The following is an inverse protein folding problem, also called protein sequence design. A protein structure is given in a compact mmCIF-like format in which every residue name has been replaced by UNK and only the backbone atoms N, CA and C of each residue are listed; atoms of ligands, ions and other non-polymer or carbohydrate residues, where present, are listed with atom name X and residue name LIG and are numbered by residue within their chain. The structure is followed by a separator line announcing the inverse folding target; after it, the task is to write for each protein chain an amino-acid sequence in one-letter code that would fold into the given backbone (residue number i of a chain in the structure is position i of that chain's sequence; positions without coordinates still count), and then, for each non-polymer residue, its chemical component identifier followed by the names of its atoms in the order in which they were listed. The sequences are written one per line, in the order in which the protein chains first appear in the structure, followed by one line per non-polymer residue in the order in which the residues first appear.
data_IF_949431159827
#
_entry.id   IF_949431159827
#
_cell.length_a   1.000
_cell.length_b   1.000
_cell.length_c   1.000
_cell.angle_alpha   90.00
_cell.angle_beta   90.00
_cell.angle_gamma   90.00
#
_symmetry.space_group_name_H-M   'P 1'
#
loop_
_entity.id
_entity.type
_entity.pdbx_description
1 polymer ?
#
# COMPACT_ATOMS: atom_id res chain seq x y z
N UNK A 1 0.26 0.48 -21.17
CA UNK A 1 0.55 -1.04 -20.21
C UNK A 1 -0.31 -0.54 -18.90
N UNK A 2 -0.72 0.62 -18.28
CA UNK A 2 -1.35 0.67 -17.11
C UNK A 2 -2.47 0.82 -17.15
N UNK A 3 -3.30 0.54 -17.87
CA UNK A 3 -4.77 0.65 -17.93
C UNK A 3 -5.91 -0.25 -17.50
N UNK A 4 -5.16 -1.83 -16.58
CA UNK A 4 -6.09 -2.67 -16.40
C UNK A 4 -5.89 -2.27 -14.29
N UNK A 5 -4.77 -1.61 -13.83
CA UNK A 5 -4.81 -1.88 -12.31
C UNK A 5 -5.40 -0.87 -11.90
N UNK A 6 -6.95 -0.35 -11.15
CA UNK A 6 -7.24 0.49 -11.06
C UNK A 6 -6.67 1.20 -9.66
N UNK A 7 -5.99 0.57 -9.11
CA UNK A 7 -5.04 0.93 -7.71
C UNK A 7 -4.11 1.97 -8.19
N UNK A 8 -2.97 1.48 -9.41
CA UNK A 8 -2.20 2.35 -9.95
C UNK A 8 -2.49 3.57 -10.67
N UNK A 9 -3.37 3.33 -10.74
CA UNK A 9 -4.51 4.61 -11.44
C UNK A 9 -4.99 5.79 -10.75
N UNK A 10 -5.51 5.41 -10.08
CA UNK A 10 -5.42 6.24 -8.33
C UNK A 10 -4.17 7.03 -8.21
N UNK A 11 -2.85 5.67 -8.17
CA UNK A 11 -1.96 6.94 -7.51
C UNK A 11 -1.34 7.77 -8.67
N UNK A 12 -1.65 7.57 -9.95
CA UNK A 12 -1.56 8.49 -10.88
C UNK A 12 -2.52 9.96 -11.00
N UNK A 13 -3.49 9.49 -10.62
CA UNK A 13 -4.75 10.61 -10.95
C UNK A 13 -4.46 11.48 -9.71
N UNK A 14 -3.64 10.92 -8.51
CA UNK A 14 -3.30 11.83 -7.14
C UNK A 14 -2.29 12.61 -7.33
N UNK A 15 -1.09 11.99 -8.50
CA UNK A 15 -0.02 12.79 -8.91
C UNK A 15 -0.40 13.63 -9.61
N UNK A 16 -1.08 13.61 -10.40
CA UNK A 16 -2.05 14.41 -11.94
C UNK A 16 -2.87 15.67 -11.28
N UNK A 17 -3.60 15.09 -10.03
CA UNK A 17 -4.04 16.21 -8.68
C UNK A 17 -2.94 17.29 -8.34
N UNK A 18 -2.47 16.67 -7.39
CA UNK A 18 -1.28 17.03 -7.12
C UNK A 18 -0.01 18.51 -7.95
N UNK A 19 0.17 18.12 -9.35
CA UNK A 19 0.94 18.69 -9.97
C UNK A 19 0.17 19.97 -10.67
N UNK A 20 -1.23 19.86 -10.78
CA UNK A 20 -2.25 20.58 -11.86
C UNK A 20 -2.55 21.52 -10.46
N UNK A 21 -2.70 21.37 -9.21
CA UNK A 21 -2.58 22.47 -7.47
C UNK A 21 -1.38 23.46 -7.88
N UNK A 22 -0.17 22.76 -8.69
CA UNK A 22 0.83 23.80 -8.49
C UNK A 22 0.99 24.71 -9.81
N UNK A 23 -0.14 24.23 -10.94
CA UNK A 23 0.20 24.95 -12.19
C UNK A 23 0.41 25.96 -12.08
N UNK A 24 0.99 26.80 -11.86
CA UNK A 24 0.64 28.45 -12.30
C UNK A 24 1.21 29.27 -13.41
N UNK A 25 1.77 28.32 -14.51
CA UNK A 25 2.68 28.58 -15.57
C UNK A 25 1.32 28.46 -16.69
N UNK A 26 0.80 27.82 -16.44
CA UNK A 26 -0.79 27.36 -18.03
C UNK A 26 0.22 26.40 -18.70
N UNK A 27 1.00 25.83 -18.54
CA UNK A 27 1.77 24.59 -19.40
C UNK A 27 1.65 23.47 -19.26
N UNK A 28 0.83 22.68 -20.09
CA UNK A 28 0.75 21.20 -20.02
C UNK A 28 1.56 20.41 -19.11
N UNK A 29 1.12 20.02 -17.88
CA UNK A 29 2.07 19.09 -17.28
C UNK A 29 2.02 17.81 -18.05
N UNK A 30 3.13 16.99 -18.69
CA UNK A 30 3.22 15.70 -19.05
C UNK A 30 3.57 14.46 -18.39
N UNK A 31 2.47 13.72 -17.88
CA UNK A 31 3.15 12.46 -16.94
C UNK A 31 3.42 11.62 -18.46
N UNK A 32 4.97 10.79 -17.76
CA UNK A 32 4.94 9.87 -19.07
C UNK A 32 5.15 8.67 -18.38
N UNK A 33 4.30 7.61 -18.36
CA UNK A 33 4.53 6.48 -17.63
C UNK A 33 5.78 5.69 -18.15
N UNK A 34 6.70 5.02 -17.09
CA UNK A 34 7.58 4.48 -17.40
C UNK A 34 7.44 2.86 -18.13
N UNK A 35 7.67 2.61 -19.17
CA UNK A 35 7.88 1.13 -20.03
C UNK A 35 8.19 0.16 -19.21
N UNK A 36 8.95 -0.44 -17.95
CA UNK A 36 9.18 -1.29 -17.54
C UNK A 36 8.24 -1.20 -15.94
N UNK A 37 7.11 -2.16 -16.27
CA UNK A 37 6.85 -2.79 -14.86
C UNK A 37 8.22 -3.67 -14.13
N UNK A 38 8.07 -3.37 -12.60
CA UNK A 38 9.11 -3.18 -12.02
C UNK A 38 8.72 -3.58 -10.43
N UNK A 39 9.40 -4.45 -9.83
CA UNK A 39 9.25 -4.86 -8.31
C UNK A 39 9.73 -2.99 -7.33
N UNK A 40 8.93 -3.00 -6.49
CA UNK A 40 8.99 -1.37 -5.79
C UNK A 40 10.56 -1.08 -5.92
N UNK A 41 11.49 -2.32 -5.49
CA UNK A 41 13.22 -1.63 -5.15
C UNK A 41 13.61 -1.15 -6.65
N UNK A 42 13.11 -1.78 -7.67
CA UNK A 42 13.47 -1.30 -8.99
C UNK A 42 12.96 0.12 -9.43
N UNK A 43 12.04 0.09 -9.28
CA UNK A 43 11.57 1.12 -9.48
C UNK A 43 11.87 2.81 -8.35
N UNK A 44 12.19 2.20 -7.55
CA UNK A 44 13.09 3.32 -6.25
C UNK A 44 14.68 3.23 -7.24
N UNK A 45 15.01 2.64 -7.24
CA UNK A 45 16.47 2.82 -8.48
C UNK A 45 16.29 3.27 -9.13
N UNK A 46 15.24 3.29 -10.09
CA UNK A 46 15.50 4.29 -11.11
C UNK A 46 14.99 5.73 -10.70
N UNK A 47 14.28 6.20 -10.24
CA UNK A 47 14.58 7.03 -9.73
C UNK A 47 15.33 8.13 -9.08
N UNK A 48 16.28 7.13 -8.00
CA UNK A 48 17.81 7.11 -7.56
C UNK A 48 19.02 7.59 -9.03
N UNK A 49 18.88 6.72 -10.07
CA UNK A 49 19.43 6.89 -11.17
C UNK A 49 18.84 8.11 -11.80
N UNK A 50 17.89 8.51 -12.10
CA UNK A 50 16.85 9.71 -12.48
C UNK A 50 17.00 9.46 -14.03
N UNK A 51 16.42 8.07 -14.20
CA UNK A 51 15.60 7.58 -15.23
C UNK A 51 14.23 7.99 -14.79
N UNK A 52 13.80 7.90 -14.17
CA UNK A 52 12.28 7.88 -13.58
C UNK A 52 12.23 9.35 -12.52
N UNK A 53 11.35 10.13 -12.75
CA UNK A 53 11.37 11.50 -11.87
C UNK A 53 10.88 11.01 -10.40
N UNK A 54 9.41 10.27 -10.20
CA UNK A 54 8.80 9.74 -9.03
C UNK A 54 8.08 8.45 -9.25
N UNK A 55 7.86 8.44 -8.22
CA UNK A 55 7.77 6.60 -8.00
C UNK A 55 6.76 6.72 -7.03
N UNK A 56 5.90 5.71 -6.58
CA UNK A 56 5.37 5.52 -4.75
C UNK A 56 5.43 4.22 -4.64
N UNK A 57 5.51 4.08 -3.53
CA UNK A 57 5.72 2.92 -2.44
C UNK A 57 5.45 2.73 -0.99
N UNK A 58 5.60 1.88 -0.35
CA UNK A 58 5.46 1.94 1.59
C UNK A 58 6.76 2.35 1.85
N UNK A 59 6.31 3.28 3.42
CA UNK A 59 8.11 3.46 3.16
C UNK A 59 8.79 2.88 4.25
N UNK A 60 9.77 3.12 4.38
CA UNK A 60 11.29 2.21 5.31
C UNK A 60 12.28 3.35 5.50
N UNK A 61 12.67 3.11 6.59
CA UNK A 61 14.06 4.15 6.78
C UNK A 61 14.92 3.90 5.76
N UNK A 62 15.27 2.97 5.29
CA UNK A 62 16.11 2.69 3.74
C UNK A 62 15.74 3.65 3.00
N UNK A 63 14.24 3.67 2.10
CA UNK A 63 13.55 3.63 1.50
C UNK A 63 14.37 5.71 1.23
N UNK A 64 13.51 6.35 2.97
CA UNK A 64 13.68 7.57 3.02
C UNK A 64 14.82 8.32 3.41
N UNK A 65 16.27 7.12 3.66
CA UNK A 65 17.29 7.32 3.48
C UNK A 65 18.08 7.54 2.09
N UNK A 66 17.76 7.05 1.25
CA UNK A 66 18.05 6.96 -0.37
C UNK A 66 17.44 7.49 -1.49
N UNK A 67 16.08 8.22 -0.72
CA UNK A 67 15.13 9.14 -1.59
C UNK A 67 15.03 9.93 -0.58
N UNK A 68 14.55 11.12 -1.53
CA UNK A 68 13.43 12.09 -0.77
C UNK A 68 11.58 11.68 -0.99
N UNK A 69 11.19 11.26 0.01
CA UNK A 69 9.90 10.92 0.43
C UNK A 69 8.89 12.41 0.32
N UNK A 70 8.04 12.51 -0.45
CA UNK A 70 7.14 13.30 -0.03
C UNK A 70 5.79 12.83 1.17
N UNK A 71 6.32 13.87 2.04
CA UNK A 71 5.65 13.02 3.37
C UNK A 71 4.21 13.82 3.51
N UNK A 72 3.64 12.63 3.20
CA UNK A 72 1.96 12.89 2.68
C UNK A 72 1.15 11.06 2.49
N UNK A 73 0.23 10.71 3.60
CA UNK A 73 0.09 9.42 2.97
C UNK A 73 -0.79 9.10 1.82
N UNK A 74 -0.57 9.15 0.81
CA UNK A 74 -1.34 8.64 -0.39
C UNK A 74 -2.23 7.65 -0.41
N UNK A 75 -2.55 6.69 0.45
CA UNK A 75 -3.44 5.14 0.48
C UNK A 75 -4.59 6.11 1.86
N UNK A 76 -4.42 6.62 2.84
CA UNK A 76 -5.45 6.85 3.64
C UNK A 76 -4.94 5.83 4.52
N UNK A 77 -3.87 5.11 4.89
CA UNK A 77 -3.90 4.36 5.82
C UNK A 77 -4.55 2.91 5.38
N UNK A 78 -4.99 2.59 4.08
CA UNK A 78 -5.01 1.27 3.40
C UNK A 78 -4.41 0.24 3.16
N UNK A 79 -3.30 0.74 3.23
CA UNK A 79 -2.45 -0.19 3.05
C UNK A 79 -1.60 -1.05 4.46
N UNK A 80 -2.05 -0.57 5.42
CA UNK A 80 -1.96 -0.94 6.58
C UNK A 80 -2.95 -1.77 7.16
N UNK A 81 -4.33 -2.03 6.43
CA UNK A 81 -5.36 -2.51 6.86
C UNK A 81 -4.92 -4.12 5.94
N UNK A 82 -5.07 -4.98 6.25
CA UNK A 82 -4.41 -6.37 5.59
C UNK A 82 -4.97 -7.80 6.14
N UNK A 83 -6.46 -7.71 5.32
CA UNK A 83 -6.93 -9.02 5.03
C UNK A 83 -6.22 -10.10 5.32
N UNK A 84 -6.84 -11.45 5.17
CA UNK A 84 -6.25 -12.65 5.03
C UNK A 84 -6.91 -13.41 3.78
N UNK A 85 -5.94 -13.92 2.66
CA UNK A 85 -6.35 -14.91 2.13
C UNK A 85 -6.25 -16.38 2.38
N UNK A 86 -6.84 -16.99 2.16
CA UNK A 86 -6.83 -18.67 3.30
C UNK A 86 -7.41 -19.21 1.55
N UNK A 87 -6.77 -20.40 1.64
CA UNK A 87 -7.41 -21.45 1.27
C UNK A 87 -8.67 -21.69 1.25
N UNK A 88 -9.78 -22.02 0.68
CA UNK A 88 -11.17 -22.50 1.14
C UNK A 88 -11.50 -23.26 2.17
N UNK A 89 -10.87 -24.43 2.32
CA UNK A 89 -10.77 -25.16 3.30
C UNK A 89 -10.33 -24.63 4.71
N UNK A 90 -9.71 -23.42 4.31
CA UNK A 90 -9.21 -23.14 5.94
C UNK A 90 -9.98 -22.17 6.70
N UNK A 91 -10.99 -21.50 6.10
CA UNK A 91 -11.67 -20.23 6.42
C UNK A 91 -12.37 -20.54 7.42
N UNK A 92 -13.36 -21.82 8.04
CA UNK A 92 -13.93 -21.71 8.92
C UNK A 92 -12.81 -21.59 10.26
N UNK A 93 -11.85 -22.19 10.02
CA UNK A 93 -10.26 -22.68 11.00
C UNK A 93 -10.07 -21.14 11.70
N UNK A 94 -10.33 -20.28 10.80
CA UNK A 94 -9.37 -19.14 11.47
C UNK A 94 -10.03 -18.53 12.03
N UNK A 95 -11.61 -18.37 11.54
CA UNK A 95 -12.76 -17.29 12.78
C UNK A 95 -12.31 -17.95 14.38
N UNK A 96 -11.76 -18.75 14.04
CA UNK A 96 -12.08 -19.37 15.72
C UNK A 96 -10.94 -19.70 16.79
N UNK A 97 -9.54 -19.12 16.15
CA UNK A 97 -7.94 -18.97 16.56
C UNK A 97 -7.90 -17.90 17.37
N UNK A 98 -7.43 -18.20 18.73
CA UNK A 98 -7.15 -16.55 19.43
C UNK A 98 -6.12 -15.97 18.33
N UNK A 99 -5.68 -15.00 18.43
CA UNK A 99 -5.08 -14.23 17.57
C UNK A 99 -3.75 -14.54 18.01
N UNK A 100 -3.03 -15.26 18.91
CA UNK A 100 -1.83 -15.66 19.37
C UNK A 100 -1.44 -17.05 18.35
N UNK A 101 -2.08 -17.79 18.68
CA UNK A 101 -2.03 -19.16 17.92
C UNK A 101 -1.75 -19.22 16.41
N UNK A 102 -1.90 -17.61 15.18
CA UNK A 102 -1.92 -17.46 13.96
C UNK A 102 0.04 -16.83 14.22
N UNK A 103 0.78 -17.13 14.97
CA UNK A 103 2.19 -16.66 15.31
C UNK A 103 2.86 -17.43 14.72
N UNK A 104 1.92 -19.20 14.47
CA UNK A 104 2.77 -20.72 14.31
C UNK A 104 2.53 -20.76 12.88
N UNK A 105 0.78 -20.09 12.05
CA UNK A 105 0.75 -20.25 10.75
C UNK A 105 1.75 -19.55 10.19
N UNK A 106 2.27 -20.45 8.72
CA UNK A 106 3.08 -19.96 7.65
C UNK A 106 2.12 -18.56 7.10
N UNK A 107 2.91 -17.45 7.14
CA UNK A 107 2.02 -16.67 5.88
C UNK A 107 3.48 -16.55 4.77
N UNK A 108 2.85 -15.38 3.77
CA UNK A 108 3.69 -15.38 2.33
C UNK A 108 4.04 -14.09 2.47
N UNK A 109 4.62 -12.96 2.30
CA UNK A 109 4.63 -11.79 1.80
C UNK A 109 5.72 -11.33 0.67
N UNK A 110 5.37 -10.18 -0.54
CA UNK A 110 6.29 -9.83 -1.26
C UNK A 110 7.74 -9.84 -0.92
N UNK A 111 9.07 -9.86 -2.03
CA UNK A 111 10.14 -10.13 -2.16
C UNK A 111 10.11 -8.02 -2.30
N UNK A 112 11.17 -7.66 -1.08
CA UNK A 112 11.27 -6.56 -0.73
C UNK A 112 10.31 -5.40 -0.47
N UNK A 113 9.40 -6.01 0.09
CA UNK A 113 7.88 -5.44 1.28
C UNK A 113 8.70 -5.53 2.60
N UNK A 114 8.10 -3.97 3.13
CA UNK A 114 8.32 -3.96 4.72
C UNK A 114 7.74 -4.17 5.87
N UNK A 115 6.62 -4.86 5.01
CA UNK A 115 5.36 -5.70 6.14
C UNK A 115 6.16 -6.86 6.29
N UNK A 116 7.10 -7.21 5.67
CA UNK A 116 7.71 -8.71 6.29
C UNK A 116 8.53 -8.22 7.65
N UNK A 117 9.29 -7.10 7.55
CA UNK A 117 9.85 -6.87 8.88
C UNK A 117 9.09 -6.89 9.87
N UNK A 118 7.78 -5.72 10.12
CA UNK A 118 6.65 -6.04 10.40
C UNK A 118 6.09 -7.05 11.53
N UNK A 119 5.94 -8.06 10.03
CA UNK A 119 5.42 -9.26 10.16
C UNK A 119 6.34 -10.06 11.42
N UNK A 120 7.62 -10.11 11.00
CA UNK A 120 9.05 -10.62 11.89
C UNK A 120 8.86 -10.20 13.59
N UNK A 121 9.21 -9.17 13.44
CA UNK A 121 9.38 -7.76 14.55
C UNK A 121 8.10 -8.16 15.64
N UNK A 122 6.44 -8.74 14.97
CA UNK A 122 5.26 -9.09 15.70
C UNK A 122 5.70 -10.82 16.39
N UNK A 123 6.08 -11.68 15.66
CA UNK A 123 6.55 -12.59 15.98
C UNK A 123 5.95 -14.10 15.19
N UNK A 124 5.11 -13.15 14.21
CA UNK A 124 4.88 -13.64 12.88
C UNK A 124 5.84 -14.89 11.72
N UNK A 125 5.52 -15.85 11.79
CA UNK A 125 6.05 -16.88 10.79
C UNK A 125 6.02 -16.50 9.51
N UNK A 126 6.53 -15.92 8.76
CA UNK A 126 6.66 -15.45 7.50
C UNK A 126 7.73 -15.41 6.11
N UNK A 127 7.28 -16.01 4.69
CA UNK A 127 8.48 -16.06 4.18
C UNK A 127 8.41 -15.04 2.58
N UNK A 128 9.49 -14.61 2.65
CA UNK A 128 9.35 -13.59 1.30
C UNK A 128 9.95 -14.62 -0.15
N UNK A 129 8.73 -14.12 -0.84
CA UNK A 129 8.39 -14.67 -2.09
C UNK A 129 8.26 -14.56 -3.38
N UNK A 130 8.49 -14.35 -4.50
CA UNK A 130 7.55 -13.32 -5.61
C UNK A 130 6.18 -13.12 -5.72
N UNK A 131 5.71 -12.33 -6.34
CA UNK A 131 4.41 -11.88 -6.21
C UNK A 131 3.61 -12.93 -6.76
N UNK A 132 4.15 -13.34 -7.71
CA UNK A 132 3.53 -14.18 -8.73
C UNK A 132 3.59 -15.78 -8.23
N UNK A 133 4.33 -15.83 -6.80
CA UNK A 133 4.07 -17.50 -6.28
C UNK A 133 3.39 -16.93 -4.76
N UNK A 134 2.66 -16.35 -4.36
CA UNK A 134 1.96 -15.83 -3.19
C UNK A 134 0.46 -16.60 -3.11
N UNK A 135 -0.19 -16.04 -4.42
CA UNK A 135 -1.16 -16.85 -4.58
C UNK A 135 -0.88 -18.63 -4.54
N UNK A 136 -0.26 -18.89 -5.40
CA UNK A 136 0.29 -20.32 -5.49
C UNK A 136 0.46 -21.18 -4.25
N UNK A 137 1.14 -20.40 -3.63
CA UNK A 137 1.40 -21.16 -2.07
C UNK A 137 0.45 -21.31 -0.99
N UNK A 138 -0.78 -20.60 -1.57
CA UNK A 138 -1.97 -20.43 -0.32
C UNK A 138 -3.06 -21.60 -1.15
N UNK A 139 -3.02 -21.36 -2.42
CA UNK A 139 -3.64 -22.75 -3.06
C UNK A 139 -3.09 -23.97 -2.93
N UNK A 140 -1.94 -24.29 -3.10
CA UNK A 140 -1.26 -25.90 -2.47
C UNK A 140 -0.68 -25.45 -1.47
N UNK A 141 -1.41 -25.22 -0.39
CA UNK A 141 -1.70 -25.20 1.52
C UNK A 141 -0.27 -25.38 2.24
N UNK A 142 0.91 -24.88 0.84
CA UNK A 142 2.26 -25.02 1.82
C UNK A 142 2.65 -23.52 2.29
N UNK A 143 1.94 -22.23 2.32
CA UNK A 143 1.48 -21.87 3.19
C UNK A 143 0.02 -21.54 3.55
N UNK A 144 -0.46 -20.98 5.28
CA UNK A 144 -1.78 -20.96 5.60
C UNK A 144 -2.53 -19.94 5.26
N UNK A 145 -1.75 -18.47 5.35
CA UNK A 145 -2.68 -17.47 4.62
C UNK A 145 -1.62 -16.28 4.00
N UNK A 146 -2.00 -15.69 3.11
CA UNK A 146 -1.69 -13.87 2.90
C UNK A 146 -2.27 -13.32 3.16
N UNK A 147 -1.53 -11.88 4.21
CA UNK A 147 -1.42 -10.91 4.28
C UNK A 147 -1.58 -10.22 3.36
N UNK A 148 -3.06 -9.19 2.88
CA UNK A 148 -2.85 -8.25 2.22
C UNK A 148 -3.97 -7.34 1.94
N UNK A 149 -3.55 -5.91 1.25
CA UNK A 149 -4.15 -4.66 1.63
C UNK A 149 -5.33 -4.55 1.14
N UNK A 150 -6.62 -4.36 2.67
CA UNK A 150 -8.43 -3.91 1.58
C UNK A 150 -7.70 -3.11 0.36
N UNK A 151 -7.07 -2.37 0.05
CA UNK A 151 -6.93 -1.50 -1.29
C UNK A 151 -6.51 -2.31 -1.78
N UNK A 152 -6.47 -3.56 -1.98
CA UNK A 152 -5.53 -4.34 -3.27
C UNK A 152 -6.31 -5.69 -3.64
N UNK A 153 -6.37 -6.41 -2.07
CA UNK A 153 -6.89 -7.61 -2.52
C UNK A 153 -7.97 -8.14 -3.16
N UNK A 154 -9.16 -7.58 -3.72
CA UNK A 154 -10.59 -7.72 -4.28
C UNK A 154 -9.92 -7.75 -5.95
N UNK A 155 -8.95 -6.67 -6.25
CA UNK A 155 -8.74 -6.39 -7.60
C UNK A 155 -7.91 -7.61 -8.03
N UNK A 156 -6.65 -7.64 -6.68
CA UNK A 156 -5.96 -9.19 -7.28
C UNK A 156 -6.88 -10.49 -7.95
N UNK A 157 -7.63 -10.76 -6.48
CA UNK A 157 -8.34 -11.91 -7.10
C UNK A 157 -9.04 -11.91 -8.20
N UNK A 158 -10.05 -10.44 -8.56
CA UNK A 158 -10.53 -10.49 -9.69
C UNK A 158 -9.66 -10.74 -10.82
N UNK A 159 -8.54 -10.06 -10.67
CA UNK A 159 -7.88 -10.35 -12.08
C UNK A 159 -6.96 -11.51 -12.46
N UNK A 160 -7.61 -12.74 -11.20
CA UNK A 160 -7.00 -13.76 -11.42
C UNK A 160 -7.74 -15.22 -11.19
N UNK A 161 -8.67 -14.75 -11.88
CA UNK A 161 -10.27 -16.26 -11.98
C UNK A 161 -9.65 -17.36 -11.80
N UNK A 162 -8.68 -17.72 -12.07
CA UNK A 162 -8.28 -18.93 -11.70
C UNK A 162 -7.74 -19.66 -10.59
N UNK A 163 -7.55 -18.57 -9.41
CA UNK A 163 -7.35 -18.94 -8.37
C UNK A 163 -8.30 -18.68 -7.22
N UNK A 164 -8.44 -20.09 -6.86
CA UNK A 164 -9.88 -20.09 -5.54
C UNK A 164 -9.46 -19.72 -4.16
N UNK A 165 -9.17 -18.49 -3.86
CA UNK A 165 -8.48 -18.27 -2.66
C UNK A 165 -9.99 -16.97 -2.15
N UNK A 166 -10.12 -17.27 -0.97
CA UNK A 166 -11.47 -16.50 -0.46
C UNK A 166 -10.46 -15.72 0.56
N UNK A 167 -11.44 -14.08 0.72
CA UNK A 167 -10.91 -13.34 1.94
C UNK A 167 -11.44 -13.94 3.26
N UNK A 168 -11.10 -14.48 4.17
CA UNK A 168 -11.22 -14.78 5.50
C UNK A 168 -12.22 -14.04 6.17
N UNK A 169 -13.21 -13.99 6.49
CA UNK A 169 -13.89 -13.18 7.04
C UNK A 169 -13.92 -12.01 8.61
N UNK A 170 -13.57 -13.00 8.82
CA UNK A 170 -13.35 -12.35 10.67
C UNK A 170 -12.30 -11.33 11.31
N UNK A 171 -11.13 -11.94 10.48
CA UNK A 171 -9.47 -11.53 10.66
C UNK A 171 -9.29 -10.13 10.08
N UNK A 172 -8.33 -9.45 10.27
CA UNK A 172 -7.67 -8.53 9.70
C UNK A 172 -6.28 -8.04 10.49
N UNK A 173 -4.89 -7.76 10.08
CA UNK A 173 -4.05 -6.87 10.78
C UNK A 173 -3.91 -5.40 10.55
N UNK A 174 -3.72 -4.84 11.55
CA UNK A 174 -3.25 -3.15 10.79
C UNK A 174 -1.94 -3.00 11.84
N UNK A 175 -1.49 -2.20 11.19
CA UNK A 175 -0.20 -1.31 11.56
C UNK A 175 0.26 -0.54 10.63
N UNK A 176 0.79 0.65 10.81
CA UNK A 176 0.88 1.98 9.98
C UNK A 176 1.78 1.72 8.90
N UNK A 177 1.25 1.88 7.51
CA UNK A 177 2.32 1.66 6.62
C UNK A 177 2.16 2.72 5.21
N UNK A 178 2.30 3.92 5.55
CA UNK A 178 2.25 4.80 4.43
C UNK A 178 2.98 4.65 3.67
N UNK A 179 2.07 4.69 2.21
CA UNK A 179 2.78 5.34 0.89
C UNK A 179 3.13 6.35 1.00
N UNK A 180 4.29 6.79 0.10
CA UNK A 180 4.54 7.76 -0.22
C UNK A 180 5.00 7.96 -1.87
N UNK A 181 5.06 9.71 -2.38
CA UNK A 181 5.63 9.48 -3.80
C UNK A 181 7.28 9.98 -2.86
N UNK A 182 8.03 8.80 -4.05
CA UNK A 182 9.65 9.54 -3.38
C UNK A 182 10.32 9.89 -5.24
N UNK A 183 11.09 11.19 -4.61
CA UNK A 183 11.79 11.48 -6.00
C UNK A 183 13.27 11.39 -5.51
N UNK A 184 13.92 11.95 -6.49
CA UNK A 184 15.47 11.95 -6.26
C UNK A 184 15.77 13.18 -5.53
N UNK A 185 16.68 12.60 -4.55
CA UNK A 185 17.10 13.78 -3.46
C UNK A 185 17.78 14.88 -4.25
N UNK A 186 17.92 14.77 -5.34
CA UNK A 186 18.24 16.20 -6.32
C UNK A 186 17.27 17.03 -6.77
N UNK A 187 15.94 16.23 -6.46
CA UNK A 187 14.66 17.04 -7.25
C UNK A 187 14.16 17.34 -6.11
N UNK A 188 14.57 18.37 -5.31
CA UNK A 188 13.94 19.06 -3.96
C UNK A 188 12.73 19.65 -4.42
N UNK A 189 12.61 20.71 -5.98
CA UNK A 189 11.23 21.36 -6.20
C UNK A 189 10.17 20.49 -6.54
N UNK A 190 10.28 19.49 -7.37
CA UNK A 190 9.53 18.24 -6.98
C UNK A 190 9.03 18.30 -6.34
N UNK A 191 9.67 17.54 -5.20
CA UNK A 191 8.98 16.92 -4.13
C UNK A 191 7.69 18.04 -3.41
N UNK A 192 8.66 19.32 -3.00
CA UNK A 192 7.63 20.45 -2.72
C UNK A 192 6.84 20.87 -3.43
N UNK A 193 6.67 21.00 -5.14
CA UNK A 193 5.42 20.99 -5.36
C UNK A 193 4.43 19.91 -5.22
N UNK A 194 4.59 18.65 -5.28
CA UNK A 194 4.03 17.44 -5.19
C UNK A 194 3.24 17.99 -3.93
N UNK A 195 4.01 18.21 -2.83
CA UNK A 195 3.56 18.10 -1.50
C UNK A 195 2.80 19.31 -0.97
N UNK A 196 3.16 20.62 -1.44
CA UNK A 196 1.81 21.69 -1.72
C UNK A 196 0.70 21.46 -2.21
N UNK A 197 0.82 20.86 -3.43
CA UNK A 197 -0.17 20.16 -4.47
C UNK A 197 -1.63 19.14 -3.66
N UNK A 198 -0.44 18.66 -2.74
CA UNK A 198 -1.72 17.33 -1.96
C UNK A 198 -2.17 18.30 -1.15
N UNK A 199 -1.74 18.89 -0.45
CA UNK A 199 -2.27 19.83 0.42
C UNK A 199 -3.10 21.20 0.52
N UNK A 200 -2.90 21.61 -1.19
CA UNK A 200 -4.22 22.16 -1.69
C UNK A 200 -5.68 21.30 -1.74
N UNK A 201 -4.92 19.88 -2.08
CA UNK A 201 -6.12 19.40 -3.03
C UNK A 201 -6.86 18.30 -1.65
N UNK A 202 -6.04 18.29 -0.75
CA UNK A 202 -7.23 17.96 0.47
C UNK A 202 -7.82 19.44 1.35
N UNK A 203 -7.46 20.24 1.12
CA UNK A 203 -7.76 21.33 2.07
C UNK A 203 -9.16 21.92 1.16
N UNK A 204 -8.97 21.93 -0.30
CA UNK A 204 -10.09 21.72 -0.80
C UNK A 204 -11.32 20.83 -0.91
N UNK A 205 -11.10 19.63 -1.06
CA UNK A 205 -11.56 18.08 -0.64
C UNK A 205 -11.60 17.91 -2.02
N UNK A 206 -11.11 18.31 -3.32
CA UNK A 206 -10.72 17.34 -4.35
C UNK A 206 -10.18 16.02 -4.10
N UNK A 207 -8.94 16.13 -3.22
CA UNK A 207 -8.53 14.82 -2.96
C UNK A 207 -9.42 13.74 -2.43
N UNK A 208 -10.35 13.94 -1.24
CA UNK A 208 -11.36 13.28 -0.85
C UNK A 208 -12.41 13.23 -1.98
N UNK A 209 -12.69 13.57 -2.90
CA UNK A 209 -13.68 13.64 -4.24
C UNK A 209 -13.03 12.56 -5.16
N UNK A 210 -11.60 12.46 -5.48
CA UNK A 210 -10.84 11.35 -5.94
C UNK A 210 -11.15 10.11 -5.68
N UNK A 211 -10.47 9.85 -4.33
CA UNK A 211 -10.25 8.59 -3.52
C UNK A 211 -11.98 8.05 -3.25
N UNK A 212 -13.02 8.67 -3.09
CA UNK A 212 -14.53 7.98 -3.32
C UNK A 212 -15.13 7.99 -4.37
N UNK A 213 -14.26 7.90 -5.37
CA UNK A 213 -14.64 7.74 -6.72
C UNK A 213 -14.40 6.04 -7.16
N UNK A 214 -13.01 5.61 -6.57
CA UNK A 214 -12.76 4.61 -6.49
C UNK A 214 -13.54 3.43 -6.20
N UNK A 215 -13.32 2.21 -6.79
CA UNK A 215 -14.01 1.18 -6.20
C UNK A 215 -13.40 0.49 -4.54
N UNK A 216 -12.34 0.30 -4.66
CA UNK A 216 -11.58 -0.06 -3.62
C UNK A 216 -12.13 0.68 -2.18
N UNK A 217 -12.25 2.09 -2.28
CA UNK A 217 -12.47 2.60 -1.51
C UNK A 217 -14.01 2.75 -0.33
N UNK A 218 -15.00 2.03 -1.06
CA UNK A 218 -16.18 1.56 -0.85
C UNK A 218 -15.82 0.17 -0.22
N UNK A 219 -15.10 -1.27 -0.76
CA UNK A 219 -15.17 -2.02 -0.87
C UNK A 219 -14.14 -2.51 0.49
N UNK A 220 -12.79 -1.00 0.86
CA UNK A 220 -11.98 -1.36 2.09
C UNK A 220 -13.09 -1.02 3.26
N UNK A 221 -14.02 -0.62 3.39
CA UNK A 221 -15.24 -0.03 4.33
C UNK A 221 -15.84 -1.08 4.52
N UNK A 222 -15.97 -2.20 3.67
CA UNK A 222 -16.65 -3.22 3.78
C UNK A 222 -16.54 -4.36 4.28
N UNK A 223 -15.08 -4.83 3.91
CA UNK A 223 -14.35 -5.37 4.16
C UNK A 223 -13.85 -5.08 5.50
N UNK A 224 -13.78 -4.22 6.31
CA UNK A 224 -12.99 -3.69 7.24
C UNK A 224 -14.41 -4.28 8.45
N UNK A 225 -15.75 -3.58 8.09
CA UNK A 225 -17.06 -4.19 9.11
C UNK A 225 -16.23 -5.43 9.96
N UNK A 226 -17.10 -5.67 10.81
CA UNK A 226 -17.41 -6.43 11.69
C UNK A 226 -16.16 -7.51 12.20
N UNK A 227 -14.91 -7.14 11.40
CA UNK A 227 -13.48 -7.72 11.52
C UNK A 227 -13.13 -7.45 13.11
N UNK A 228 -12.62 -8.38 14.05
CA UNK A 228 -11.27 -8.10 14.75
C UNK A 228 -10.30 -7.74 14.28
N UNK A 229 -9.58 -6.39 14.36
CA UNK A 229 -8.78 -5.66 14.16
C UNK A 229 -7.42 -6.20 14.97
N UNK A 230 -6.57 -7.02 14.61
CA UNK A 230 -4.88 -7.41 15.25
C UNK A 230 -3.94 -6.38 15.33
N UNK A 231 -3.62 -5.63 16.23
CA UNK A 231 -2.46 -4.35 15.63
C UNK A 231 -1.39 -5.27 16.08
N UNK A 232 -0.60 -4.62 14.90
CA UNK A 232 0.88 -4.89 14.68
C UNK A 232 1.61 -3.50 14.77
N UNK A 233 2.64 -3.85 15.80
CA UNK A 233 4.09 -2.65 16.19
C UNK A 233 4.64 -2.64 14.59
N UNK A 234 4.54 -1.59 14.04
CA UNK A 234 5.33 -0.73 12.76
C UNK A 234 7.05 -0.38 13.31
N UNK A 235 7.77 -1.35 13.42
CA UNK A 235 9.41 -0.86 13.77
C UNK A 235 9.84 -0.18 12.14
N UNK A 236 9.45 -0.13 11.29
CA UNK A 236 10.07 0.31 9.90
C UNK A 236 9.47 1.91 9.77
N UNK A 237 8.90 2.72 10.51
CA UNK A 237 8.35 3.63 10.66
C UNK A 237 9.78 5.11 11.36
N UNK A 238 10.15 5.34 10.40
CA UNK A 238 10.85 6.78 10.62
C UNK A 238 10.07 7.58 11.78
N UNK A 239 10.70 8.68 12.71
CA UNK A 239 10.42 10.24 13.28
C UNK A 239 9.70 10.90 12.25
N UNK A 240 10.02 10.70 11.40
CA UNK A 240 9.16 11.95 10.30
C UNK A 240 7.99 11.25 9.81
N UNK A 241 7.80 9.64 9.31
CA UNK A 241 6.34 9.12 9.05
C UNK A 241 5.43 9.13 10.36
N UNK A 242 5.78 8.78 11.60
CA UNK A 242 5.23 9.22 12.69
C UNK A 242 4.92 10.76 12.95
N UNK A 243 5.48 11.41 12.36
CA UNK A 243 4.46 12.77 12.83
C UNK A 243 3.88 13.50 11.56
N UNK A 244 4.26 12.54 10.09
CA UNK A 244 3.23 12.64 9.13
C UNK A 244 2.00 11.96 9.02
N UNK A 245 1.50 10.96 10.02
CA UNK A 245 0.91 10.30 10.21
C UNK A 245 -0.01 11.14 11.41
N UNK A 246 0.62 11.68 12.57
CA UNK A 246 -0.14 12.52 13.20
C UNK A 246 -1.12 13.78 12.11
N UNK A 247 0.04 14.71 11.89
CA UNK A 247 -0.30 15.46 10.69
C UNK A 247 -1.81 15.22 9.84
N UNK A 248 -1.53 14.19 9.32
CA UNK A 248 -2.68 13.59 8.57
C UNK A 248 -4.19 12.85 9.46
N UNK A 249 -4.09 12.78 10.67
CA UNK A 249 -4.89 11.69 11.17
C UNK A 249 -5.60 11.52 11.35
N UNK A 250 -6.96 12.76 10.79
CA UNK A 250 -8.05 12.75 10.74
C UNK A 250 -8.47 12.92 8.90
N UNK A 251 -7.61 13.13 7.75
CA UNK A 251 -7.33 12.33 6.39
C UNK A 251 -7.40 10.78 6.43
N UNK A 252 -6.71 9.92 7.87
CA UNK A 252 -6.57 8.25 7.85
C UNK A 252 -7.85 7.92 8.08
N UNK A 253 -7.70 6.22 7.19
CA UNK A 253 -9.40 5.62 7.53
C UNK A 253 -9.36 5.69 9.44
N UNK A 254 -10.31 5.23 9.99
CA UNK A 254 -10.27 5.28 11.45
C UNK A 254 -11.28 3.81 11.28
N UNK A 255 -10.60 2.23 12.00
CA UNK A 255 -11.39 1.48 12.36
C UNK A 255 -11.33 1.12 13.60
#
# INVERSE_FOLDING_TARGET
MFEDNDIHAYFVEVLKLALDKTNTSGHPIKIVPDPFNANQDRMLRQVKEGSTDVTWAVTSEEREREHLAVYFPLARGLLGYQVFLVHPDNQQSFGTRAPGEFKQSLSVQGIGWPDTDVMRFNGYRVEKVPLTMMFKLIESKMADYFPRSVMEVEYELASRPSVQLVIEPHLAFYYSSPTYFFVSKRNRRLAERLKEGLDLALADGSLIALYNQQAFAQSANNMLRERQIIRLQSPVLTPQSRQTLTRYQDFLLKH
#
